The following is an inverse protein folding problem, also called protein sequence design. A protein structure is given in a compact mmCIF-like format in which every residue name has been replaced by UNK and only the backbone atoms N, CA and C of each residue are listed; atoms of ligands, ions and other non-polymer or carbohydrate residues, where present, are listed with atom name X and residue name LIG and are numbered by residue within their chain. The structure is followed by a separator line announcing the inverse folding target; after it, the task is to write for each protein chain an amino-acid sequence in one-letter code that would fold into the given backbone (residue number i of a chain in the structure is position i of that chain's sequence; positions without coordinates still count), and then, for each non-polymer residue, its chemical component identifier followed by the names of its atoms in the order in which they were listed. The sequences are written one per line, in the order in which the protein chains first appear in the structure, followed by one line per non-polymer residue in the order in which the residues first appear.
data_IF_169546450427
#
_entry.id   IF_169546450427
#
_cell.length_a   1.000
_cell.length_b   1.000
_cell.length_c   1.000
_cell.angle_alpha   90.00
_cell.angle_beta   90.00
_cell.angle_gamma   90.00
#
_symmetry.space_group_name_H-M   'P 1'
#
loop_
_entity.id
_entity.type
_entity.pdbx_description
1 polymer ?
#
# COMPACT_ATOMS: atom_id res chain seq x y z
N UNK A 1 20.78 -6.02 -0.47
CA UNK A 1 19.50 -6.71 -1.22
C UNK A 1 18.90 -7.08 -2.57
N UNK A 2 18.69 -8.69 -2.19
CA UNK A 2 18.57 -9.15 -3.72
C UNK A 2 18.04 -8.13 -4.51
N UNK A 3 18.69 -8.03 -5.82
CA UNK A 3 17.80 -7.32 -7.04
C UNK A 3 16.05 -7.63 -7.11
N UNK A 4 15.77 -8.95 -6.52
CA UNK A 4 14.40 -9.65 -6.97
C UNK A 4 14.12 -10.58 -5.32
N UNK A 5 12.93 -10.43 -5.09
CA UNK A 5 12.64 -11.06 -4.23
C UNK A 5 11.08 -11.63 -4.40
N UNK A 6 10.68 -12.51 -4.28
CA UNK A 6 9.29 -13.63 -4.36
C UNK A 6 8.76 -13.60 -3.08
N UNK A 7 7.34 -13.47 -3.15
CA UNK A 7 6.88 -13.82 -2.13
C UNK A 7 5.30 -14.88 -2.54
N UNK A 8 4.85 -15.75 -2.09
CA UNK A 8 4.25 -16.61 -2.76
C UNK A 8 3.16 -17.05 -1.03
N UNK A 9 1.84 -17.03 -1.26
CA UNK A 9 0.88 -17.36 -0.63
C UNK A 9 -0.41 -17.86 -1.00
N UNK A 10 -1.35 -18.36 -0.47
CA UNK A 10 -2.59 -19.02 -0.72
C UNK A 10 -3.37 -17.74 0.11
N UNK A 11 -4.73 -17.52 -0.86
CA UNK A 11 -5.39 -16.62 0.25
C UNK A 11 -6.66 -16.92 -0.44
N UNK A 12 -7.72 -17.12 0.92
CA UNK A 12 -9.11 -17.70 0.71
C UNK A 12 -9.98 -17.40 -0.86
N UNK A 13 -9.70 -16.38 -0.91
CA UNK A 13 -10.49 -15.63 -1.76
C UNK A 13 -9.80 -15.24 -3.25
N UNK A 14 -8.84 -15.18 -3.49
CA UNK A 14 -7.83 -14.89 -4.77
C UNK A 14 -7.08 -16.25 -5.38
N UNK A 15 -7.09 -17.29 -4.24
CA UNK A 15 -6.15 -18.38 -4.48
C UNK A 15 -4.46 -18.47 -4.36
N UNK A 16 -4.19 -18.96 -5.24
CA UNK A 16 -2.88 -18.87 -5.23
C UNK A 16 -2.18 -17.09 -5.94
N UNK A 17 -1.24 -16.94 -5.40
CA UNK A 17 -1.07 -15.16 -5.16
C UNK A 17 0.65 -15.64 -5.08
N UNK A 18 1.26 -14.33 -5.82
CA UNK A 18 2.62 -14.73 -5.66
C UNK A 18 2.69 -12.81 -6.05
N UNK A 19 3.90 -12.26 -5.18
CA UNK A 19 4.23 -10.63 -5.24
C UNK A 19 5.82 -10.91 -5.69
N UNK A 20 6.34 -10.30 -6.68
CA UNK A 20 7.22 -9.91 -6.90
C UNK A 20 7.68 -8.59 -6.89
N UNK A 21 9.08 -8.18 -5.65
CA UNK A 21 9.73 -6.53 -5.77
C UNK A 21 11.02 -6.83 -6.41
N UNK A 22 11.09 -6.34 -7.33
CA UNK A 22 12.45 -6.04 -7.90
C UNK A 22 13.07 -4.83 -8.31
N UNK A 23 14.18 -4.44 -7.89
CA UNK A 23 14.89 -3.04 -7.71
C UNK A 23 15.66 -2.85 -8.97
N UNK A 24 15.81 -2.10 -10.01
CA UNK A 24 16.15 -1.75 -11.24
C UNK A 24 17.14 -0.45 -11.20
N UNK A 25 18.12 -0.68 -11.82
CA UNK A 25 19.12 0.59 -11.88
C UNK A 25 18.37 1.57 -12.95
N UNK A 26 18.49 2.67 -13.01
CA UNK A 26 18.15 3.49 -14.37
C UNK A 26 18.92 3.81 -15.14
N UNK A 27 19.66 3.55 -16.20
CA UNK A 27 20.36 3.74 -17.14
C UNK A 27 20.04 4.99 -17.33
N UNK A 28 20.64 5.49 -17.29
CA UNK A 28 20.98 7.57 -17.39
C UNK A 28 22.43 7.48 -18.45
N UNK A 29 21.87 7.90 -19.76
CA UNK A 29 23.03 8.13 -20.75
C UNK A 29 23.78 9.05 -20.27
N UNK A 30 23.40 10.09 -19.08
CA UNK A 30 24.18 11.50 -18.40
C UNK A 30 24.65 11.23 -16.79
N UNK A 31 25.69 10.57 -16.53
CA UNK A 31 25.82 10.52 -15.24
C UNK A 31 25.65 12.10 -14.36
N UNK A 32 24.69 12.12 -14.07
CA UNK A 32 24.26 12.97 -12.73
C UNK A 32 24.36 12.52 -11.41
N UNK A 33 25.21 13.18 -10.38
CA UNK A 33 25.31 12.74 -9.47
C UNK A 33 23.92 11.98 -8.59
N UNK A 34 24.17 10.46 -8.38
CA UNK A 34 23.22 9.66 -7.57
C UNK A 34 22.39 8.70 -8.70
N UNK A 35 22.52 7.43 -8.15
CA UNK A 35 22.10 6.38 -9.09
C UNK A 35 20.48 6.36 -8.47
N UNK A 36 19.59 6.67 -9.94
CA UNK A 36 18.55 6.58 -9.36
C UNK A 36 17.93 4.96 -9.95
N UNK A 37 16.89 4.37 -9.39
CA UNK A 37 16.61 3.14 -9.17
C UNK A 37 15.17 2.93 -9.34
N UNK A 38 14.33 2.00 -10.64
CA UNK A 38 13.34 1.97 -10.37
C UNK A 38 12.85 0.71 -9.53
N UNK A 39 11.58 0.78 -8.74
CA UNK A 39 11.19 -0.58 -8.14
C UNK A 39 9.83 -0.97 -8.86
N UNK A 40 9.84 -2.09 -9.00
CA UNK A 40 8.61 -2.68 -9.85
C UNK A 40 8.54 -3.80 -8.14
N UNK A 41 7.00 -3.48 -8.66
CA UNK A 41 5.74 -4.59 -7.53
C UNK A 41 5.07 -5.35 -8.63
N UNK A 42 5.08 -6.62 -9.19
CA UNK A 42 3.97 -7.37 -9.29
C UNK A 42 3.43 -8.21 -8.58
N UNK A 43 2.34 -8.02 -9.07
CA UNK A 43 0.88 -9.08 -8.40
C UNK A 43 0.23 -10.28 -9.26
N UNK A 44 0.73 -11.25 -8.81
CA UNK A 44 0.01 -12.22 -9.38
C UNK A 44 -0.96 -12.94 -8.93
N UNK A 45 -2.42 -12.69 -9.02
CA UNK A 45 -3.42 -13.87 -8.90
C UNK A 45 -3.90 -14.26 -9.30
N UNK A 46 -4.96 -16.45 -9.15
CA UNK A 46 -5.52 -16.60 -10.00
C UNK A 46 -6.98 -16.02 -10.17
N UNK A 47 -7.51 -15.19 -9.79
CA UNK A 47 -8.55 -14.12 -9.94
C UNK A 47 -8.10 -13.07 -11.08
N UNK A 48 -9.39 -13.28 -12.04
CA UNK A 48 -9.80 -12.09 -13.15
C UNK A 48 -10.00 -10.91 -12.84
N UNK A 49 -9.78 -10.42 -11.82
CA UNK A 49 -10.18 -9.27 -11.37
C UNK A 49 -9.67 -7.94 -11.63
N UNK A 50 -10.32 -7.04 -12.42
CA UNK A 50 -9.49 -5.33 -12.79
C UNK A 50 -9.51 -4.64 -11.58
N UNK A 51 -9.74 -5.02 -10.44
CA UNK A 51 -10.02 -3.88 -9.22
C UNK A 51 -9.47 -4.84 -8.43
N UNK A 52 -8.23 -3.64 -7.64
CA UNK A 52 -7.40 -4.49 -6.32
C UNK A 52 -7.41 -3.57 -5.32
N UNK A 53 -7.62 -4.05 -4.14
CA UNK A 53 -7.59 -2.89 -3.04
C UNK A 53 -6.49 -3.68 -2.17
N UNK A 54 -5.30 -2.58 -2.25
CA UNK A 54 -4.05 -3.11 -1.53
C UNK A 54 -4.05 -1.98 -0.22
N UNK A 55 -3.09 -2.96 0.88
CA UNK A 55 -2.68 -2.39 2.00
C UNK A 55 -1.53 -1.72 2.13
N UNK A 56 -1.11 -0.63 2.44
CA UNK A 56 0.04 -0.13 2.97
C UNK A 56 0.57 0.34 3.93
N UNK A 57 1.62 -0.93 5.16
CA UNK A 57 2.09 -0.68 6.17
C UNK A 57 3.53 -0.12 6.05
N UNK A 58 3.55 0.99 7.35
CA UNK A 58 4.77 1.54 7.43
C UNK A 58 5.09 0.84 8.63
N UNK A 59 6.59 0.50 8.68
CA UNK A 59 7.00 -0.37 10.11
C UNK A 59 8.09 0.27 10.56
N UNK A 60 7.59 1.09 11.70
CA UNK A 60 8.33 1.93 12.51
C UNK A 60 9.86 1.38 12.93
N UNK A 61 11.10 1.57 13.19
CA UNK A 61 11.78 1.02 13.89
C UNK A 61 11.36 0.45 15.39
N UNK A 62 11.90 -0.80 15.40
CA UNK A 62 10.99 -1.39 17.14
C UNK A 62 9.66 -1.74 17.08
N UNK A 63 9.15 -1.98 15.63
CA UNK A 63 7.42 -2.25 15.47
C UNK A 63 7.90 -3.74 14.67
N UNK A 64 6.99 -4.46 15.55
CA UNK A 64 7.03 -6.01 15.16
C UNK A 64 5.66 -6.52 14.40
N UNK A 65 4.09 -5.93 14.99
CA UNK A 65 3.20 -6.38 14.75
C UNK A 65 2.84 -5.17 13.75
N UNK A 66 1.62 -6.02 13.03
CA UNK A 66 0.58 -5.35 12.10
C UNK A 66 0.02 -4.31 13.02
N UNK A 67 -0.61 -4.67 13.97
CA UNK A 67 -1.20 -3.59 14.94
C UNK A 67 -0.72 -2.28 15.19
N UNK A 68 0.97 -2.48 15.62
CA UNK A 68 1.77 -1.31 15.93
C UNK A 68 1.93 -0.59 14.46
N UNK A 69 1.49 -1.06 13.07
CA UNK A 69 1.74 -0.45 12.19
C UNK A 69 0.79 0.44 11.68
N UNK A 70 -0.30 -0.04 11.71
CA UNK A 70 -1.59 0.38 11.62
C UNK A 70 -2.02 1.45 12.34
N UNK A 71 -1.41 1.68 13.88
CA UNK A 71 -1.56 3.12 14.56
C UNK A 71 -0.80 3.97 14.68
N UNK A 72 0.28 3.94 13.31
CA UNK A 72 1.12 5.11 12.86
C UNK A 72 0.08 5.93 11.87
N UNK A 73 0.07 7.73 12.86
CA UNK A 73 -0.21 8.06 12.80
C UNK A 73 0.26 9.08 11.31
N UNK A 74 1.61 8.75 11.54
CA UNK A 74 2.29 9.71 10.53
C UNK A 74 3.62 8.81 10.00
N UNK A 75 4.45 9.36 8.82
CA UNK A 75 5.54 8.69 8.26
C UNK A 75 6.44 9.72 8.05
N UNK A 76 7.51 9.32 8.12
CA UNK A 76 8.62 9.98 7.56
C UNK A 76 8.98 10.45 6.15
N UNK A 77 9.48 11.54 5.53
CA UNK A 77 9.37 12.08 3.60
C UNK A 77 9.93 11.00 2.97
N UNK A 78 10.66 10.15 3.05
CA UNK A 78 10.79 8.73 2.33
C UNK A 78 9.63 8.07 1.92
N UNK A 79 8.76 7.90 3.28
CA UNK A 79 7.24 7.04 2.92
C UNK A 79 6.51 7.80 1.48
N UNK A 80 6.43 9.38 2.19
CA UNK A 80 5.16 10.26 1.96
C UNK A 80 5.90 10.11 -0.08
N UNK A 81 7.33 10.11 -0.26
CA UNK A 81 7.52 9.95 -1.45
C UNK A 81 7.04 8.70 -2.22
N UNK A 82 7.98 7.89 -1.51
CA UNK A 82 7.44 6.57 -2.36
C UNK A 82 5.90 6.60 -2.41
N UNK A 83 4.82 6.71 -1.79
CA UNK A 83 3.27 7.07 -1.79
C UNK A 83 2.78 7.85 -3.56
N UNK A 84 4.31 8.72 -3.60
CA UNK A 84 3.32 9.61 -4.82
C UNK A 84 4.27 8.35 -6.08
N UNK A 85 5.19 7.48 -5.90
CA UNK A 85 5.48 6.81 -6.82
C UNK A 85 4.38 5.54 -6.94
N UNK A 86 3.69 5.24 -5.95
CA UNK A 86 2.36 4.62 -6.21
C UNK A 86 1.17 4.54 -7.17
N UNK A 87 0.87 5.92 -6.78
CA UNK A 87 -0.43 6.65 -7.32
C UNK A 87 -0.69 8.05 -6.50
N UNK A 88 -2.20 8.75 -7.26
CA UNK A 88 -2.31 9.98 -7.43
C UNK A 88 -2.91 10.05 -5.80
N UNK A 89 -2.73 11.00 -4.79
CA UNK A 89 -3.58 11.50 -3.64
C UNK A 89 -5.05 11.77 -3.87
N UNK A 90 -6.15 11.27 -3.51
CA UNK A 90 -7.62 11.55 -4.16
C UNK A 90 -7.99 11.76 -2.62
N UNK A 91 -9.22 12.58 -2.77
CA UNK A 91 -10.45 12.62 -2.15
C UNK A 91 -11.12 12.02 -1.81
N UNK A 92 -11.58 11.35 -0.67
CA UNK A 92 -12.43 10.22 -0.75
C UNK A 92 -13.91 10.74 -1.02
N UNK A 93 -14.39 12.03 0.05
CA UNK A 93 -15.40 12.48 -0.10
C UNK A 93 -16.03 13.04 -1.63
N UNK A 94 -17.17 12.59 -2.44
CA UNK A 94 -17.36 12.51 -3.73
C UNK A 94 -16.87 11.83 -4.66
N UNK A 95 -15.63 10.81 -4.14
CA UNK A 95 -14.96 9.88 -5.67
C UNK A 95 -15.73 8.97 -5.82
N UNK A 96 -15.79 9.14 -7.42
CA UNK A 96 -16.61 7.86 -7.79
C UNK A 96 -16.04 7.03 -8.65
N UNK A 97 -14.96 6.71 -8.51
CA UNK A 97 -14.22 5.44 -9.28
C UNK A 97 -14.55 4.41 -8.04
N UNK A 98 -13.46 3.09 -8.45
CA UNK A 98 -13.52 2.29 -7.47
C UNK A 98 -12.90 2.44 -6.41
N UNK A 99 -13.12 2.61 -5.13
CA UNK A 99 -13.00 2.77 -3.99
C UNK A 99 -12.71 2.03 -2.60
N UNK A 100 -12.89 0.69 -2.98
CA UNK A 100 -12.23 -0.76 -2.09
C UNK A 100 -13.13 -0.36 -1.02
N UNK A 101 -14.11 -0.09 -0.69
CA UNK A 101 -14.93 0.07 0.72
C UNK A 101 -14.91 1.29 0.97
N UNK A 102 -14.21 2.49 0.58
CA UNK A 102 -13.50 3.18 1.37
C UNK A 102 -15.05 4.35 1.30
N UNK A 103 -15.44 5.23 2.17
CA UNK A 103 -16.44 6.07 2.41
C UNK A 103 -16.06 7.56 1.42
N UNK A 104 -17.16 7.51 0.61
CA UNK A 104 -17.30 8.64 -0.11
C UNK A 104 -18.37 9.49 0.32
N UNK A 105 -18.60 9.59 1.45
CA UNK A 105 -19.88 10.43 1.96
C UNK A 105 -19.59 11.04 3.02
N UNK A 106 -19.03 10.43 4.29
CA UNK A 106 -18.83 10.95 5.53
C UNK A 106 -17.83 11.44 6.53
N UNK A 107 -16.35 10.59 5.12
CA UNK A 107 -15.16 10.51 5.72
C UNK A 107 -15.00 9.79 7.26
N UNK A 108 -15.91 8.91 7.12
CA UNK A 108 -15.85 7.70 8.28
C UNK A 108 -14.54 6.73 8.29
N UNK A 109 -14.05 6.77 6.72
CA UNK A 109 -12.71 5.92 6.41
C UNK A 109 -11.70 7.29 5.97
N UNK A 110 -11.57 8.28 6.63
CA UNK A 110 -10.52 9.16 6.44
C UNK A 110 -10.59 9.94 5.24
N UNK A 111 -9.97 10.71 5.24
CA UNK A 111 -10.19 11.94 3.99
C UNK A 111 -9.89 11.86 2.72
N UNK A 112 -8.47 10.96 2.43
CA UNK A 112 -7.69 10.76 1.29
C UNK A 112 -7.52 9.53 0.93
N UNK A 113 -7.19 8.97 0.28
CA UNK A 113 -6.13 7.73 -0.45
C UNK A 113 -5.49 7.86 -1.38
N UNK A 114 -4.44 6.94 -1.72
CA UNK A 114 -4.18 6.67 -3.05
C UNK A 114 -4.82 5.86 -3.97
N UNK A 115 -5.15 6.30 -5.39
CA UNK A 115 -5.90 5.69 -6.25
C UNK A 115 -4.70 5.60 -7.50
N UNK A 116 -4.78 4.68 -8.68
CA UNK A 116 -4.30 4.93 -9.95
C UNK A 116 -4.74 4.17 -10.90
N UNK A 117 -4.75 4.00 -12.13
CA UNK A 117 -4.88 3.28 -12.86
C UNK A 117 -3.80 2.89 -13.90
N UNK A 118 -3.75 1.43 -14.28
CA UNK A 118 -3.08 0.96 -15.24
C UNK A 118 -4.09 -0.08 -16.42
N UNK A 119 -3.84 0.35 -17.66
CA UNK A 119 -4.94 -0.39 -18.59
C UNK A 119 -5.97 -0.26 -17.99
N UNK A 120 -6.50 -1.10 -17.98
CA UNK A 120 -8.44 -1.41 -17.20
C UNK A 120 -8.34 -2.33 -15.95
N UNK A 121 -7.07 -1.94 -15.15
CA UNK A 121 -7.27 -2.19 -13.83
C UNK A 121 -7.43 -0.71 -12.83
N UNK A 122 -7.65 -0.59 -12.14
CA UNK A 122 -7.99 0.03 -10.56
C UNK A 122 -7.56 -0.08 -9.69
N UNK A 123 -7.01 0.32 -8.76
CA UNK A 123 -6.28 0.12 -7.85
C UNK A 123 -6.22 0.81 -6.79
N UNK A 124 -6.67 0.54 -5.71
CA UNK A 124 -7.48 1.88 -4.31
C UNK A 124 -6.58 1.02 -3.49
N UNK A 125 -5.61 2.06 -2.72
CA UNK A 125 -4.81 1.48 -1.64
C UNK A 125 -5.56 2.27 -0.10
N UNK A 126 -5.02 1.37 1.19
CA UNK A 126 -5.55 1.75 1.85
C UNK A 126 -3.79 1.49 2.70
N UNK A 127 -3.85 2.86 2.57
CA UNK A 127 -2.28 3.54 3.36
C UNK A 127 -2.73 3.67 5.05
N UNK A 128 -1.59 3.17 5.56
CA UNK A 128 -2.01 2.95 7.51
C UNK A 128 -2.11 4.42 7.77
N UNK A 129 -1.60 5.56 7.20
CA UNK A 129 -1.60 6.79 8.08
C UNK A 129 -2.40 7.80 7.37
N UNK A 130 -2.93 7.44 6.75
CA UNK A 130 -4.93 7.80 5.77
C UNK A 130 -6.03 7.63 6.18
N UNK A 131 -5.84 6.81 6.75
CA UNK A 131 -6.77 5.74 7.73
C UNK A 131 -7.11 6.32 8.90
N UNK A 132 -8.86 6.29 9.51
CA UNK A 132 -8.62 7.24 10.61
C UNK A 132 -8.31 6.53 12.11
N UNK A 133 -7.57 6.87 12.99
CA UNK A 133 -7.36 6.35 14.35
C UNK A 133 -8.49 5.72 15.11
N UNK A 134 -8.48 4.98 15.31
CA UNK A 134 -9.93 4.60 16.75
C UNK A 134 -9.10 4.06 17.95
N UNK A 135 -8.70 5.31 18.72
CA UNK A 135 -7.70 4.75 20.04
C UNK A 135 -8.75 4.39 21.26
N UNK A 136 -9.46 3.26 20.98
CA UNK A 136 -10.57 2.69 22.28
C UNK A 136 -11.21 1.73 22.01
N UNK A 137 -10.78 0.98 20.92
CA UNK A 137 -11.81 -0.32 20.63
C UNK A 137 -10.89 -1.44 21.28
N UNK A 138 -10.32 -1.65 22.05
CA UNK A 138 -9.69 -3.17 22.77
C UNK A 138 -10.46 -4.61 22.70
N UNK A 139 -11.46 -4.67 21.27
CA UNK A 139 -12.58 -5.19 21.36
C UNK A 139 -12.36 -5.95 19.48
N UNK A 140 -11.85 -4.29 18.80
CA UNK A 140 -11.97 -5.28 17.10
C UNK A 140 -10.24 -5.28 17.13
N UNK A 141 -10.10 -6.79 16.80
CA UNK A 141 -8.70 -7.60 16.45
C UNK A 141 -8.01 -6.38 15.45
N UNK A 142 -8.65 -5.73 14.07
CA UNK A 142 -8.26 -5.20 13.21
C UNK A 142 -9.15 -4.17 12.64
N UNK A 143 -9.33 -3.50 12.09
CA UNK A 143 -9.87 -1.80 11.07
C UNK A 143 -11.25 -2.80 10.63
N UNK A 144 -12.43 -3.32 10.41
CA UNK A 144 -13.22 -3.69 9.27
C UNK A 144 -12.61 -3.24 7.85
N UNK A 145 -11.69 -1.88 7.83
CA UNK A 145 -11.26 -1.25 6.51
C UNK A 145 -10.03 -2.36 5.70
N UNK A 146 -10.15 -2.96 6.43
CA UNK A 146 -8.67 -3.92 6.30
C UNK A 146 -8.42 -5.49 6.25
N UNK A 147 -9.75 -6.02 6.73
CA UNK A 147 -9.89 -7.58 6.97
C UNK A 147 -9.56 -8.01 5.51
N UNK A 148 -9.86 -7.18 4.78
CA UNK A 148 -10.28 -7.72 3.08
C UNK A 148 -9.09 -7.09 2.27
N UNK A 149 -7.96 -7.01 2.77
CA UNK A 149 -6.85 -6.68 1.51
C UNK A 149 -6.60 -7.53 1.02
N UNK A 150 -6.52 -7.52 -0.39
CA UNK A 150 -5.89 -8.87 -1.32
C UNK A 150 -4.18 -8.92 -1.14
N UNK A 151 -3.47 -8.01 -0.80
CA UNK A 151 -2.09 -7.58 -0.92
C UNK A 151 -1.88 -6.53 0.39
N UNK A 152 -0.89 -6.90 1.08
CA UNK A 152 0.00 -5.85 2.27
C UNK A 152 1.40 -5.68 1.71
N UNK A 153 1.89 -4.54 1.59
CA UNK A 153 2.87 -4.05 1.40
C UNK A 153 3.58 -3.06 2.74
N UNK A 154 4.56 -3.84 3.58
CA UNK A 154 5.25 -3.39 4.41
C UNK A 154 6.28 -2.77 3.97
N UNK A 155 6.68 -1.60 4.33
CA UNK A 155 7.62 -0.58 4.48
C UNK A 155 8.30 -0.67 5.63
N UNK A 156 9.66 -0.95 5.76
CA UNK A 156 10.46 -1.09 6.93
C UNK A 156 11.39 0.55 6.89
N UNK A 157 11.52 1.34 8.42
CA UNK A 157 12.49 2.42 7.79
C UNK A 157 13.74 1.68 8.90
N UNK A 158 14.48 2.11 7.55
CA UNK A 158 15.74 1.72 7.88
C UNK A 158 16.28 2.17 9.12
N UNK A 159 16.72 1.37 10.09
CA UNK A 159 17.41 2.17 11.25
C UNK A 159 18.74 3.05 10.11
N UNK A 160 19.42 3.76 11.01
CA UNK A 160 20.26 4.73 11.11
C UNK A 160 21.77 4.57 11.43
#
# INVERSE_FOLDING_TARGET
MPEHQNYFGIDENLGPVAVSIRREKVEDAKEKEGSQFNYRVAFRTSELSFQHKIGILYCRAGQSTEEEMYNNETAGPAFEEFLDLLGQRVRLKGFSKYRAQLDNKTDSTGTHSLYTTYKDYELMFHVCTMLPHTPNNRQQTHPPQIQFLVFVLIINQAES
#
